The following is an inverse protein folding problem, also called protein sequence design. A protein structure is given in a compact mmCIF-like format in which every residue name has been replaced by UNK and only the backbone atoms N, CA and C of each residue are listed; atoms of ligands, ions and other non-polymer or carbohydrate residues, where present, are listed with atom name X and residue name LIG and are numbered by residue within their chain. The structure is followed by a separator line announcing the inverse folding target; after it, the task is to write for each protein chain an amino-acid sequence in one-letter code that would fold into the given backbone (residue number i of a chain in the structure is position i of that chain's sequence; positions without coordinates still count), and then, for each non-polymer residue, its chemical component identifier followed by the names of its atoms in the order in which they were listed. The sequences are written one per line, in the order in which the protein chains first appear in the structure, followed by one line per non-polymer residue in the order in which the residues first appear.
data_IF_472871666818
#
_entry.id   IF_472871666818
#
_cell.length_a   1.000
_cell.length_b   1.000
_cell.length_c   1.000
_cell.angle_alpha   90.00
_cell.angle_beta   90.00
_cell.angle_gamma   90.00
#
_symmetry.space_group_name_H-M   'P 1'
#
loop_
_entity.id
_entity.type
_entity.pdbx_description
1 polymer ?
#
# COMPACT_ATOMS: atom_id res chain seq x y z
N UNK A 1 -3.80 -8.54 19.02
CA UNK A 1 -3.55 -7.74 17.58
C UNK A 1 -4.79 -8.99 17.08
N UNK A 2 -5.70 -9.09 16.22
CA UNK A 2 -6.29 -9.94 15.23
C UNK A 2 -5.39 -10.30 13.61
N UNK A 3 -5.50 -10.78 13.74
CA UNK A 3 -5.50 -10.93 11.98
C UNK A 3 -5.60 -10.14 11.25
N UNK A 4 -6.30 -9.71 10.67
CA UNK A 4 -7.16 -8.23 10.36
C UNK A 4 -6.44 -7.03 10.77
N UNK A 5 -5.99 -7.09 11.92
CA UNK A 5 -5.25 -5.87 12.54
C UNK A 5 -3.66 -6.05 11.51
N UNK A 6 -2.99 -7.21 11.74
CA UNK A 6 -1.46 -7.17 11.55
C UNK A 6 -1.63 -7.61 10.01
N UNK A 7 -3.08 -7.83 9.27
CA UNK A 7 -2.73 -7.70 7.55
C UNK A 7 -3.42 -6.25 7.07
N UNK A 8 -3.92 -5.25 7.79
CA UNK A 8 -4.04 -3.66 7.71
C UNK A 8 -2.25 -2.82 7.91
N UNK A 9 -1.61 -3.62 8.47
CA UNK A 9 -0.14 -3.00 9.11
C UNK A 9 0.72 -3.38 7.84
N UNK A 10 0.22 -4.02 7.64
CA UNK A 10 1.72 -5.14 6.25
C UNK A 10 1.04 -3.93 4.87
N UNK A 11 -0.24 -4.16 4.78
CA UNK A 11 -0.60 -3.07 3.78
C UNK A 11 -0.55 -1.54 3.87
N UNK A 12 -0.41 -0.95 5.00
CA UNK A 12 -0.05 0.23 5.06
C UNK A 12 1.53 0.37 5.03
N UNK A 13 2.48 -0.70 5.71
CA UNK A 13 3.54 -0.15 5.54
C UNK A 13 4.14 -0.69 4.05
N UNK A 14 3.67 -1.35 3.25
CA UNK A 14 3.35 -1.61 1.85
C UNK A 14 3.11 -0.45 1.02
N UNK A 15 2.32 0.85 1.38
CA UNK A 15 2.23 2.42 0.76
C UNK A 15 3.10 3.12 1.33
N UNK A 16 3.94 2.33 2.29
CA UNK A 16 4.93 4.21 2.82
C UNK A 16 6.07 3.40 1.86
N UNK A 17 6.69 2.12 1.24
CA UNK A 17 7.83 2.00 1.10
C UNK A 17 7.21 2.32 -0.71
N UNK A 18 6.50 2.01 -0.91
CA UNK A 18 5.83 2.52 -2.14
C UNK A 18 6.14 3.70 -2.81
N UNK A 19 5.59 4.90 -1.28
CA UNK A 19 5.94 6.22 -1.37
C UNK A 19 7.29 6.83 -1.33
N UNK A 20 7.80 5.92 -0.15
CA UNK A 20 9.48 6.64 -0.31
C UNK A 20 9.72 6.21 -1.28
N UNK A 21 9.92 4.92 -1.84
CA UNK A 21 10.40 4.88 -3.52
C UNK A 21 10.17 5.77 -4.26
N UNK A 22 9.07 6.26 -4.63
CA UNK A 22 8.61 7.39 -5.27
C UNK A 22 9.27 8.24 -5.25
N UNK A 23 9.28 9.04 -3.93
CA UNK A 23 10.08 10.53 -3.33
C UNK A 23 11.47 10.61 -3.67
N UNK A 24 12.15 9.14 -3.43
CA UNK A 24 13.37 9.20 -3.44
C UNK A 24 13.99 8.80 -5.22
N UNK A 25 12.87 8.55 -5.86
CA UNK A 25 13.34 8.40 -7.50
C UNK A 25 11.75 8.22 -8.05
N UNK A 26 11.31 9.77 -8.38
CA UNK A 26 9.79 9.89 -9.17
C UNK A 26 10.60 9.40 -10.63
N UNK A 27 9.86 8.29 -10.88
CA UNK A 27 9.70 7.44 -11.86
C UNK A 27 8.19 6.76 -12.51
N UNK A 28 7.46 6.47 -13.58
CA UNK A 28 6.44 6.03 -13.89
C UNK A 28 6.40 4.43 -13.00
N UNK A 29 6.74 3.75 -12.87
CA UNK A 29 6.66 2.25 -12.18
C UNK A 29 6.95 2.46 -10.89
N UNK A 30 7.51 3.31 -9.72
CA UNK A 30 6.91 3.60 -8.84
C UNK A 30 5.68 4.32 -8.50
N UNK A 31 5.53 5.39 -9.50
CA UNK A 31 3.76 5.62 -9.45
C UNK A 31 2.69 5.01 -9.49
N UNK A 32 2.67 3.64 -10.42
CA UNK A 32 2.30 2.92 -10.56
C UNK A 32 2.11 1.60 -9.61
N UNK A 33 3.21 1.88 -8.64
CA UNK A 33 3.35 0.87 -7.54
C UNK A 33 2.66 1.76 -6.46
N UNK A 34 2.70 2.95 -5.87
CA UNK A 34 1.73 3.32 -5.26
C UNK A 34 0.63 3.64 -5.31
N UNK A 35 0.13 3.53 -6.62
CA UNK A 35 -1.26 3.50 -6.81
C UNK A 35 -1.91 2.41 -6.57
N UNK A 36 -1.08 0.95 -6.85
CA UNK A 36 -1.38 -0.11 -7.08
C UNK A 36 -1.63 -0.46 -5.25
N UNK A 37 -0.77 0.30 -4.13
CA UNK A 37 -0.42 -0.15 -2.90
C UNK A 37 -2.16 0.30 -2.23
N UNK A 38 -2.35 1.76 -3.08
CA UNK A 38 -3.53 2.28 -2.33
C UNK A 38 -4.65 1.63 -2.87
N UNK A 39 -4.80 1.16 -4.30
CA UNK A 39 -5.83 0.37 -4.23
C UNK A 39 -6.08 -0.94 -2.92
N UNK A 40 -4.91 -1.69 -3.21
CA UNK A 40 -4.64 -2.89 -2.13
C UNK A 40 -5.31 -2.69 -0.69
N UNK A 41 -4.61 -1.29 -0.46
CA UNK A 41 -5.75 -0.99 1.13
C UNK A 41 -6.86 -0.76 1.34
N UNK A 42 -7.43 -0.13 -0.03
CA UNK A 42 -8.40 0.62 -0.19
C UNK A 42 -9.79 -0.41 -0.12
N UNK A 43 -9.43 -1.65 -0.95
CA UNK A 43 -10.32 -2.59 -1.37
C UNK A 43 -10.21 -3.63 0.16
N UNK A 44 -9.05 -3.45 0.86
CA UNK A 44 -8.84 -4.18 2.48
C UNK A 44 -9.94 -3.47 3.20
N UNK A 45 -9.86 -2.16 3.15
CA UNK A 45 -10.71 -1.66 4.00
C UNK A 45 -11.80 -1.50 3.85
N UNK A 46 -12.38 -1.62 2.59
CA UNK A 46 -13.64 -1.78 2.15
C UNK A 46 -14.73 -3.66 2.70
N UNK A 47 -13.51 -4.36 3.23
CA UNK A 47 -13.83 -5.81 3.06
C UNK A 47 -14.18 -6.54 1.82
N UNK A 48 -13.25 -5.95 0.88
CA UNK A 48 -12.60 -6.86 -0.04
C UNK A 48 -12.08 -8.10 -0.25
N UNK A 49 -12.20 -8.83 -0.39
CA UNK A 49 -11.83 -10.49 -0.41
C UNK A 49 -10.34 -10.63 0.26
#
# INVERSE_FOLDING_TARGET
MSYKEKLLAQKIQLLELALKANLEKPCLNNACLVAKARVDLFEFMRGGK
#
